data_IF_242229393633
#
_entry.id   IF_242229393633
#
_cell.length_a   1.000
_cell.length_b   1.000
_cell.length_c   1.000
_cell.angle_alpha   90.00
_cell.angle_beta   90.00
_cell.angle_gamma   90.00
#
_symmetry.space_group_name_H-M   'P 1'
#
loop_
_entity.id
_entity.type
_entity.pdbx_description
1 polymer ?
#
# COMPACT_ATOMS: atom_id res chain seq x y z
N UNK A 1 -9.69 -0.18 -13.61
CA UNK A 1 -8.99 -1.51 -13.63
C UNK A 1 -8.42 -1.76 -12.36
N UNK A 2 -8.20 -3.42 -11.85
CA UNK A 2 -7.76 -3.92 -10.90
C UNK A 2 -6.29 -3.94 -10.94
N UNK A 3 -5.35 -3.39 -9.29
CA UNK A 3 -4.08 -2.98 -9.31
C UNK A 3 -4.12 -3.73 -8.38
N UNK A 4 -3.04 -4.61 -7.80
CA UNK A 4 -2.71 -5.54 -6.82
C UNK A 4 -0.91 -5.13 -6.38
N UNK A 5 -0.44 -4.82 -5.33
CA UNK A 5 0.53 -4.31 -4.87
C UNK A 5 1.23 -5.49 -3.86
N UNK A 6 2.31 -6.03 -4.05
CA UNK A 6 2.53 -7.58 -3.26
C UNK A 6 3.77 -6.55 -2.62
N UNK A 7 3.88 -7.02 -0.87
CA UNK A 7 4.77 -6.71 -0.42
C UNK A 7 4.99 -6.86 0.75
N UNK A 8 6.39 -7.50 1.37
CA UNK A 8 7.14 -8.14 2.18
C UNK A 8 6.01 -7.58 4.02
N UNK A 9 5.61 -6.36 4.08
CA UNK A 9 5.33 -5.86 5.45
C UNK A 9 4.93 -3.94 4.99
N UNK A 10 4.38 -3.56 5.78
CA UNK A 10 4.40 -1.99 6.00
C UNK A 10 4.90 -1.28 7.18
N UNK A 11 6.27 -1.57 7.19
CA UNK A 11 6.72 -0.75 8.80
C UNK A 11 7.74 0.34 8.41
N UNK A 12 7.39 0.93 7.21
CA UNK A 12 7.84 2.73 7.33
C UNK A 12 9.22 2.80 5.83
N UNK A 13 9.69 1.73 5.42
CA UNK A 13 10.57 1.89 4.35
C UNK A 13 10.30 2.35 3.30
N UNK A 14 11.77 2.58 2.53
CA UNK A 14 11.65 3.55 1.66
C UNK A 14 10.58 2.81 0.18
N UNK A 15 10.54 1.30 0.00
CA UNK A 15 9.77 0.89 -1.40
C UNK A 15 8.41 1.19 -0.39
N UNK A 16 8.03 0.83 0.45
CA UNK A 16 6.42 0.97 0.77
C UNK A 16 5.94 2.40 0.76
N UNK A 17 6.83 3.43 1.34
CA UNK A 17 6.31 4.93 1.24
C UNK A 17 6.19 5.24 -0.30
N UNK A 18 6.91 4.84 -1.30
CA UNK A 18 6.57 4.84 -2.85
C UNK A 18 5.68 4.23 -2.99
N UNK A 19 5.20 2.09 -2.78
CA UNK A 19 4.06 1.87 -3.27
C UNK A 19 2.54 2.56 -2.99
N UNK A 20 2.44 2.81 -1.60
CA UNK A 20 1.97 3.28 -0.75
C UNK A 20 1.23 5.11 -1.54
N UNK A 21 2.39 5.77 -1.76
CA UNK A 21 1.98 6.92 -2.74
C UNK A 21 1.54 6.83 -4.08
N UNK A 22 1.84 5.35 -5.04
CA UNK A 22 1.15 5.26 -5.79
C UNK A 22 0.06 4.26 -6.00
N UNK A 23 -0.25 3.86 -5.01
CA UNK A 23 -1.47 3.08 -4.71
C UNK A 23 -2.78 4.26 -4.36
N UNK A 24 -2.73 4.82 -3.77
CA UNK A 24 -3.24 6.31 -3.29
C UNK A 24 -3.64 6.97 -4.88
N UNK A 25 -2.30 7.48 -5.69
CA UNK A 25 -2.55 7.92 -7.11
C UNK A 25 -3.47 7.34 -7.65
N UNK A 26 -3.28 5.91 -7.68
CA UNK A 26 -4.09 4.94 -8.83
C UNK A 26 -5.70 4.91 -8.25
N UNK A 27 -5.85 4.81 -7.22
CA UNK A 27 -7.04 5.02 -6.30
C UNK A 27 -7.99 6.24 -7.07
N UNK A 28 -7.05 7.43 -6.21
CA UNK A 28 -7.63 8.36 -6.94
C UNK A 28 -7.88 9.39 -8.18
N UNK A 29 -8.12 8.09 -8.74
CA UNK A 29 -7.82 8.12 -10.50
C UNK A 29 -9.23 6.81 -10.92
N UNK A 30 -9.73 6.35 -10.32
CA UNK A 30 -10.95 5.70 -10.11
C UNK A 30 -10.64 4.20 -10.53
N UNK A 31 -9.09 3.28 -9.84
CA UNK A 31 -8.70 2.55 -9.84
C UNK A 31 -8.80 1.61 -8.52
N UNK A 32 -9.52 0.34 -8.84
CA UNK A 32 -9.46 -0.95 -7.61
C UNK A 32 -8.29 -0.78 -7.25
N UNK A 33 -7.56 -1.05 -6.51
CA UNK A 33 -6.39 -0.90 -5.63
C UNK A 33 -6.64 -1.91 -4.21
N UNK A 34 -5.35 -2.90 -4.88
CA UNK A 34 -5.61 -3.58 -2.74
C UNK A 34 -3.62 -3.51 -2.39
N UNK A 35 -3.73 -3.95 -1.33
CA UNK A 35 -2.26 -4.12 -1.04
C UNK A 35 -2.30 -5.29 -0.27
N UNK A 36 -1.77 -6.29 -0.61
CA UNK A 36 -1.40 -7.91 0.10
C UNK A 36 -0.19 -7.64 0.22
N UNK A 37 -0.03 -8.45 1.80
CA UNK A 37 1.02 -8.41 2.45
C UNK A 37 1.18 -9.64 2.92
N UNK A 38 2.55 -10.05 2.77
CA UNK A 38 2.59 -11.77 2.93
C UNK A 38 3.22 -12.05 4.58
N UNK A 39 3.14 -11.20 5.01
CA UNK A 39 3.14 -11.09 6.63
C UNK A 39 2.49 -9.63 7.22
N UNK A 40 1.85 -9.90 8.48
CA UNK A 40 1.01 -8.95 9.04
C UNK A 40 1.66 -8.17 9.90
N UNK A 41 3.01 -7.31 9.29
CA UNK A 41 3.86 -6.49 9.90
C UNK A 41 3.46 -5.33 9.50
N UNK A 42 2.42 -4.51 10.47
CA UNK A 42 2.29 -3.23 10.22
C UNK A 42 2.18 -2.28 11.34
N UNK A 43 3.36 -1.65 10.82
CA UNK A 43 3.92 -0.27 11.88
C UNK A 43 3.34 1.07 10.78
N UNK A 44 2.59 0.89 10.89
CA UNK A 44 1.50 2.55 10.66
C UNK A 44 0.32 2.62 11.45
N UNK A 45 0.15 3.68 11.98
CA UNK A 45 -1.45 4.35 12.85
C UNK A 45 -2.44 4.12 11.64
N UNK A 46 -3.54 3.49 12.02
CA UNK A 46 -4.60 3.42 11.82
C UNK A 46 -5.29 4.65 11.30
N UNK A 47 -4.78 5.87 11.55
CA UNK A 47 -4.87 7.14 10.70
C UNK A 47 -4.33 7.46 9.15
N UNK A 48 -3.73 6.54 8.80
CA UNK A 48 -2.26 6.44 7.68
C UNK A 48 -2.69 5.64 6.72
N UNK A 49 -3.57 4.64 6.86
CA UNK A 49 -3.99 3.32 6.08
C UNK A 49 -5.74 4.14 5.73
#
# INVERSE_FOLDING_TARGET
MKIVFILPSLKGGGAERVILTLANGFKKRGNDVYLLLINDEIDYSEEIL
#
